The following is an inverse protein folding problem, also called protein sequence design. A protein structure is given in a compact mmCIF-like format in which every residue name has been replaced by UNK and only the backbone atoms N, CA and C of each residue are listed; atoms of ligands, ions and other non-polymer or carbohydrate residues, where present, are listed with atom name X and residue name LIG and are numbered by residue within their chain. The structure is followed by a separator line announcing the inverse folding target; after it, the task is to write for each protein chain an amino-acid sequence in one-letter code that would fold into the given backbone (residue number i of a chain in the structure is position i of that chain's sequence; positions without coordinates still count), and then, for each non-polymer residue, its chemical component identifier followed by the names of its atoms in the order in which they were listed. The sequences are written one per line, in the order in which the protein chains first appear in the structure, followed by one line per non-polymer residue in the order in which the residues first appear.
data_IF_861087378727
#
_entry.id   IF_861087378727
#
_cell.length_a   1.000
_cell.length_b   1.000
_cell.length_c   1.000
_cell.angle_alpha   90.00
_cell.angle_beta   90.00
_cell.angle_gamma   90.00
#
_symmetry.space_group_name_H-M   'P 1'
#
loop_
_entity.id
_entity.type
_entity.pdbx_description
1 polymer ?
#
# COMPACT_ATOMS: atom_id res chain seq x y z
N UNK A 1 8.05 -0.59 -1.37
CA UNK A 1 7.54 -1.45 -2.07
C UNK A 1 6.41 -2.85 -0.32
N UNK A 2 7.51 -2.21 0.62
CA UNK A 2 7.20 -3.16 2.12
C UNK A 2 5.42 -2.64 2.36
N UNK A 3 5.53 -1.78 2.05
CA UNK A 3 4.53 -0.51 2.86
C UNK A 3 2.79 -0.88 1.95
N UNK A 4 2.65 -1.29 0.71
CA UNK A 4 1.49 -1.69 0.12
C UNK A 4 1.61 -3.49 0.57
N UNK A 5 2.51 -4.26 0.96
CA UNK A 5 2.16 -5.38 1.10
C UNK A 5 1.61 -5.46 2.96
N UNK A 6 2.52 -4.61 3.61
CA UNK A 6 2.24 -4.60 4.89
C UNK A 6 0.39 -4.25 5.09
N UNK A 7 -0.19 -3.22 4.23
CA UNK A 7 -1.61 -2.99 3.81
C UNK A 7 -2.81 -3.84 3.78
N UNK A 8 -1.51 -4.57 2.52
CA UNK A 8 -2.46 -5.93 2.17
C UNK A 8 -2.70 -6.78 3.23
N UNK A 9 -1.27 -6.96 3.90
CA UNK A 9 -1.40 -8.03 5.04
C UNK A 9 -2.13 -8.01 6.33
N UNK A 10 -1.98 -6.68 6.74
CA UNK A 10 -3.32 -5.78 7.72
C UNK A 10 -5.00 -6.37 7.00
N UNK A 11 -4.83 -5.93 5.74
CA UNK A 11 -6.38 -6.22 5.36
C UNK A 11 -6.75 -7.08 5.46
N UNK A 12 -5.93 -8.13 4.77
CA UNK A 12 -5.88 -9.97 5.09
C UNK A 12 -6.19 -10.38 7.10
N UNK A 13 -5.22 -10.22 7.53
CA UNK A 13 -5.32 -10.47 9.50
C UNK A 13 -6.86 -9.45 10.09
N UNK A 14 -6.90 -8.35 9.62
CA UNK A 14 -8.15 -8.34 9.69
C UNK A 14 -10.02 -8.70 9.58
N UNK A 15 -9.86 -9.07 8.05
CA UNK A 15 -10.53 -9.77 7.03
C UNK A 15 -11.77 -8.18 6.62
N UNK A 16 -11.44 -8.03 4.96
CA UNK A 16 -12.75 -7.30 4.36
C UNK A 16 -13.73 -7.76 4.73
N UNK A 17 -14.73 -6.67 5.30
CA UNK A 17 -16.07 -7.16 5.54
C UNK A 17 -16.89 -6.39 4.37
N UNK A 18 -17.40 -6.44 3.69
CA UNK A 18 -18.96 -5.89 2.49
C UNK A 18 -19.53 -4.73 3.87
N UNK A 19 -19.23 -3.90 3.69
CA UNK A 19 -20.35 -2.98 4.41
C UNK A 19 -20.44 -2.07 3.46
N UNK A 20 -21.90 -1.52 2.94
CA UNK A 20 -21.67 -0.29 2.20
C UNK A 20 -21.41 0.94 2.88
N UNK A 21 -21.46 1.28 4.00
CA UNK A 21 -20.63 2.15 4.56
C UNK A 21 -19.41 2.63 4.55
N UNK A 22 -18.59 1.75 4.47
CA UNK A 22 -16.95 1.36 4.22
C UNK A 22 -17.14 1.97 3.18
N UNK A 23 -17.66 1.00 2.25
CA UNK A 23 -17.09 1.06 0.36
C UNK A 23 -17.34 2.45 0.14
N UNK A 24 -18.34 3.01 0.39
CA UNK A 24 -18.76 4.74 0.03
C UNK A 24 -17.77 5.48 0.53
N UNK A 25 -17.20 5.15 1.65
CA UNK A 25 -16.23 5.86 2.22
C UNK A 25 -14.85 5.78 1.61
N UNK A 26 -14.81 4.64 1.23
CA UNK A 26 -13.48 4.28 0.32
C UNK A 26 -13.47 4.82 -1.17
N UNK A 27 -14.77 4.61 -1.58
CA UNK A 27 -14.96 5.58 -3.22
C UNK A 27 -14.98 7.33 -2.72
N UNK A 28 -15.79 7.42 -1.97
CA UNK A 28 -16.02 8.79 -1.60
C UNK A 28 -14.27 9.52 -1.45
N UNK A 29 -12.78 8.97 -1.16
CA UNK A 29 -12.22 8.91 -0.54
C UNK A 29 -11.38 9.49 -2.09
N UNK A 30 -11.08 8.38 -2.38
CA UNK A 30 -10.60 8.37 -3.66
C UNK A 30 -11.10 9.87 -4.84
N UNK A 31 -12.76 9.61 -4.87
CA UNK A 31 -13.29 10.50 -6.04
C UNK A 31 -12.29 11.99 -5.19
N UNK A 32 -13.17 12.34 -3.98
CA UNK A 32 -12.28 13.43 -3.22
C UNK A 32 -11.35 14.01 -3.68
N UNK A 33 -9.85 13.31 -3.58
CA UNK A 33 -9.07 13.34 -3.77
C UNK A 33 -8.31 13.54 -5.08
N UNK A 34 -8.68 12.65 -5.90
CA UNK A 34 -9.15 12.98 -7.75
C UNK A 34 -9.37 14.31 -7.95
N UNK A 35 -10.43 14.76 -7.38
CA UNK A 35 -11.13 16.05 -7.95
C UNK A 35 -10.00 16.98 -7.48
N UNK A 36 -9.99 16.92 -6.14
CA UNK A 36 -9.23 18.22 -4.85
C UNK A 36 -8.13 18.60 -5.45
N UNK A 37 -6.85 17.62 -5.72
CA UNK A 37 -5.86 17.62 -6.59
C UNK A 37 -6.07 18.52 -7.28
N UNK A 38 -6.18 18.01 -8.71
CA UNK A 38 -6.00 18.86 -9.94
C UNK A 38 -6.76 20.18 -10.03
N UNK A 39 -7.86 20.38 -9.16
CA UNK A 39 -8.45 21.74 -9.29
C UNK A 39 -7.67 22.41 -8.27
N UNK A 40 -6.76 22.41 -7.30
CA UNK A 40 -6.25 22.90 -6.56
C UNK A 40 -4.74 23.43 -7.45
N UNK A 41 -4.31 22.30 -8.02
CA UNK A 41 -2.82 22.65 -8.56
C UNK A 41 -3.02 23.75 -10.25
N UNK A 42 -4.30 22.77 -10.95
CA UNK A 42 -4.58 24.02 -12.15
C UNK A 42 -5.08 25.71 -12.07
N UNK A 43 -6.02 25.74 -10.53
CA UNK A 43 -5.91 27.11 -10.17
C UNK A 43 -4.87 28.04 -9.84
N UNK A 44 -3.79 27.34 -9.06
CA UNK A 44 -2.75 27.66 -8.54
C UNK A 44 -1.78 28.08 -9.54
N UNK A 45 -1.76 27.41 -11.19
CA UNK A 45 -0.94 27.59 -12.19
C UNK A 45 -1.56 28.34 -13.39
N UNK A 46 -3.03 29.16 -12.79
CA UNK A 46 -3.41 29.44 -14.31
C UNK A 46 -3.59 28.64 -15.41
N UNK A 47 -3.36 27.35 -15.04
CA UNK A 47 -3.07 26.06 -16.33
C UNK A 47 -4.52 25.47 -16.30
N UNK A 48 -5.83 26.31 -15.81
CA UNK A 48 -6.97 25.66 -16.35
C UNK A 48 -7.64 24.73 -17.33
N UNK A 49 -7.21 23.88 -18.35
CA UNK A 49 -7.64 23.27 -19.12
C UNK A 49 -8.57 22.36 -18.86
N UNK A 50 -10.32 22.34 -19.31
CA UNK A 50 -11.02 21.88 -19.12
C UNK A 50 -10.68 19.67 -19.64
N UNK A 51 -9.81 19.65 -20.68
CA UNK A 51 -9.67 18.63 -21.44
C UNK A 51 -8.54 17.93 -20.69
N UNK A 52 -7.28 18.56 -20.05
CA UNK A 52 -6.56 18.20 -18.89
C UNK A 52 -6.74 18.16 -17.60
N UNK A 53 -8.11 18.58 -17.12
CA UNK A 53 -8.31 17.84 -15.87
C UNK A 53 -9.26 16.95 -16.35
N UNK A 54 -10.18 16.74 -17.22
CA UNK A 54 -10.94 15.46 -17.32
C UNK A 54 -9.98 14.30 -17.47
N UNK A 55 -8.61 14.43 -18.38
CA UNK A 55 -7.64 13.68 -18.48
C UNK A 55 -7.33 13.00 -16.96
N UNK A 56 -7.21 13.94 -16.21
CA UNK A 56 -6.29 13.70 -14.98
C UNK A 56 -7.05 13.33 -13.78
N UNK A 57 -8.20 13.55 -13.89
CA UNK A 57 -9.56 12.61 -13.05
C UNK A 57 -9.94 11.31 -13.53
N UNK A 58 -9.43 11.31 -15.16
CA UNK A 58 -10.27 9.95 -15.59
C UNK A 58 -9.08 9.08 -14.62
N UNK A 59 -7.20 9.54 -15.01
CA UNK A 59 -6.12 8.69 -14.54
C UNK A 59 -6.45 8.58 -13.09
N UNK A 60 -6.49 9.67 -12.37
CA UNK A 60 -6.74 9.34 -10.54
C UNK A 60 -7.18 8.47 -10.51
N UNK A 61 -8.45 8.22 -10.93
CA UNK A 61 -9.76 7.36 -10.63
C UNK A 61 -9.37 5.87 -11.37
N UNK A 62 -9.09 5.93 -12.54
CA UNK A 62 -9.42 4.90 -13.03
C UNK A 62 -7.85 3.91 -13.31
N UNK A 63 -6.73 4.57 -13.25
CA UNK A 63 -5.11 4.08 -13.99
C UNK A 63 -4.60 4.23 -12.82
N UNK A 64 -4.70 4.34 -11.39
CA UNK A 64 -3.43 4.02 -10.62
C UNK A 64 -3.97 2.41 -9.90
N UNK A 65 -2.97 1.76 -10.66
CA UNK A 65 -3.32 -0.06 -10.07
C UNK A 65 -3.60 -0.32 -8.37
N UNK A 66 -3.37 0.17 -7.93
CA UNK A 66 -3.34 0.01 -6.31
C UNK A 66 -4.77 0.05 -6.48
N UNK A 67 -5.12 1.14 -6.61
CA UNK A 67 -6.68 1.62 -6.26
C UNK A 67 -7.70 0.87 -7.17
N UNK A 68 -7.13 0.43 -8.07
CA UNK A 68 -8.02 -0.68 -8.98
C UNK A 68 -8.19 -2.20 -8.32
N UNK A 69 -6.72 -2.90 -8.17
CA UNK A 69 -6.40 -3.85 -7.97
C UNK A 69 -7.18 -4.04 -6.15
N UNK A 70 -7.03 -2.72 -5.35
CA UNK A 70 -7.96 -3.05 -4.13
C UNK A 70 -8.77 -2.92 -4.36
N UNK A 71 -9.94 -2.29 -4.92
CA UNK A 71 -11.48 -2.35 -5.27
C UNK A 71 -11.78 -3.78 -5.28
N UNK A 72 -10.73 -4.40 -6.69
CA UNK A 72 -11.09 -5.47 -6.70
C UNK A 72 -10.81 -6.57 -5.61
N UNK A 73 -10.09 -6.42 -4.87
CA UNK A 73 -9.79 -7.42 -3.79
C UNK A 73 -11.14 -7.33 -2.88
N UNK A 74 -11.54 -5.79 -2.67
CA UNK A 74 -12.43 -5.57 -1.50
C UNK A 74 -13.96 -5.81 -2.16
N UNK A 75 -14.20 -6.27 -3.34
CA UNK A 75 -15.36 -6.87 -4.20
C UNK A 75 -15.31 -8.64 -3.99
N UNK A 76 -13.97 -8.75 -4.39
CA UNK A 76 -13.82 -10.49 -4.01
C UNK A 76 -13.45 -11.07 -2.86
N UNK A 77 -13.57 -10.07 -1.62
CA UNK A 77 -13.28 -10.53 -0.12
C UNK A 77 -14.30 -10.91 0.52
N UNK A 78 -15.70 -10.87 -0.11
CA UNK A 78 -16.56 -12.10 1.33
C UNK A 78 -16.67 -13.55 0.15
N UNK A 79 -16.29 -13.78 -1.14
CA UNK A 79 -15.37 -15.00 -1.67
C UNK A 79 -14.58 -15.54 -0.75
N UNK A 80 -13.62 -14.80 -0.80
CA UNK A 80 -12.04 -15.16 -0.31
C UNK A 80 -12.12 -15.22 1.52
N UNK A 81 -13.01 -14.49 1.76
CA UNK A 81 -13.41 -15.23 3.54
C UNK A 81 -14.67 -16.40 3.84
N UNK A 82 -14.97 -16.38 2.57
CA UNK A 82 -15.67 -17.83 2.99
C UNK A 82 -14.67 -19.00 2.50
N UNK A 83 -14.19 -19.04 1.76
CA UNK A 83 -12.85 -19.85 1.55
C UNK A 83 -11.91 -19.73 2.22
N UNK A 84 -11.31 -18.87 3.08
CA UNK A 84 -10.51 -19.29 4.54
C UNK A 84 -11.22 -19.59 5.79
N UNK A 85 -12.63 -19.08 5.50
CA UNK A 85 -13.80 -19.92 6.77
C UNK A 85 -13.78 -21.11 6.47
N UNK A 86 -14.01 -21.86 5.91
CA UNK A 86 -14.41 -23.47 5.21
C UNK A 86 -12.97 -24.00 5.47
N UNK A 87 -11.49 -23.48 4.60
CA UNK A 87 -10.62 -24.55 4.83
C UNK A 87 -10.18 -24.63 5.95
N UNK A 88 -9.29 -25.91 6.33
CA UNK A 88 -8.32 -25.90 7.46
C UNK A 88 -7.15 -25.10 7.25
N UNK A 89 -6.46 -24.95 8.68
CA UNK A 89 -4.86 -24.04 8.43
C UNK A 89 -4.36 -24.91 7.79
N UNK A 90 -3.96 -26.01 7.28
CA UNK A 90 -3.18 -27.10 6.66
C UNK A 90 -3.29 -26.89 5.23
N UNK A 91 -4.81 -27.02 4.62
CA UNK A 91 -5.04 -26.61 3.46
C UNK A 91 -4.83 -24.88 3.45
N UNK A 92 -5.26 -24.41 3.96
CA UNK A 92 -4.78 -23.15 3.36
C UNK A 92 -3.27 -22.63 3.65
N UNK A 93 -2.80 -22.84 4.48
CA UNK A 93 -1.21 -23.11 4.43
C UNK A 93 -0.59 -23.88 2.54
N UNK A 94 -0.96 -24.81 2.69
CA UNK A 94 0.04 -25.45 1.11
C UNK A 94 -0.88 -24.40 0.24
N UNK A 95 -2.26 -23.98 0.11
CA UNK A 95 -2.54 -22.99 -1.07
C UNK A 95 -1.77 -21.58 -1.66
N UNK A 96 -1.35 -21.22 -0.06
CA UNK A 96 -0.94 -20.17 0.09
C UNK A 96 0.52 -20.56 -0.95
N UNK A 97 1.64 -21.31 -0.12
CA UNK A 97 2.96 -22.38 -0.40
C UNK A 97 2.92 -22.45 -1.96
N UNK A 98 1.80 -23.30 -2.59
CA UNK A 98 1.39 -23.59 -4.18
C UNK A 98 1.45 -22.36 -4.81
N UNK A 99 0.39 -21.38 -4.49
CA UNK A 99 0.42 -19.86 -4.77
C UNK A 99 1.83 -18.98 -5.29
N UNK A 100 2.09 -19.22 -3.79
CA UNK A 100 3.38 -18.41 -3.58
C UNK A 100 4.62 -18.85 -4.72
N UNK A 101 5.02 -20.75 -5.20
CA UNK A 101 5.69 -20.73 -6.13
C UNK A 101 5.15 -20.77 -7.20
N UNK A 102 4.16 -20.97 -7.70
CA UNK A 102 3.80 -20.05 -8.73
C UNK A 102 3.42 -18.88 -9.32
N UNK A 103 3.43 -18.05 -8.04
CA UNK A 103 4.07 -16.55 -8.41
C UNK A 103 5.00 -15.99 -8.47
N UNK A 104 5.91 -17.20 -7.69
CA UNK A 104 7.36 -16.66 -7.76
C UNK A 104 8.17 -17.11 -9.30
N UNK A 105 7.61 -18.38 -9.65
CA UNK A 105 8.22 -19.24 -10.51
C UNK A 105 7.87 -18.10 -12.39
N UNK A 106 6.11 -17.88 -12.20
CA UNK A 106 5.74 -17.55 -13.45
C UNK A 106 5.87 -16.11 -13.33
N UNK A 107 5.28 -15.40 -12.53
CA UNK A 107 4.97 -13.95 -12.02
C UNK A 107 6.07 -13.05 -11.75
N UNK A 108 7.42 -13.26 -10.93
CA UNK A 108 8.71 -12.42 -10.66
C UNK A 108 9.36 -12.91 -11.59
N UNK A 109 9.87 -14.24 -11.94
CA UNK A 109 11.04 -14.78 -12.81
C UNK A 109 10.12 -14.96 -14.35
N UNK A 110 9.22 -15.17 -14.37
CA UNK A 110 8.59 -15.23 -15.78
C UNK A 110 7.85 -14.16 -16.35
N UNK A 111 7.84 -13.08 -15.82
CA UNK A 111 7.21 -12.06 -15.62
C UNK A 111 5.62 -12.07 -16.80
N UNK A 112 4.51 -12.74 -15.77
CA UNK A 112 3.35 -13.17 -16.51
C UNK A 112 3.05 -12.16 -16.39
N UNK A 113 2.17 -11.30 -17.61
CA UNK A 113 1.29 -10.10 -17.70
C UNK A 113 -0.06 -10.41 -16.38
N UNK A 114 -0.56 -11.56 -16.11
CA UNK A 114 -1.65 -10.95 -15.12
C UNK A 114 -0.87 -10.85 -13.72
N UNK A 115 -0.05 -11.18 -13.61
CA UNK A 115 0.85 -10.66 -12.64
C UNK A 115 1.02 -9.08 -11.93
N UNK A 116 1.77 -8.54 -13.26
CA UNK A 116 2.47 -7.45 -13.40
C UNK A 116 3.04 -6.78 -12.11
N UNK A 117 3.92 -7.74 -12.33
CA UNK A 117 5.34 -7.42 -11.25
C UNK A 117 4.98 -6.95 -9.70
N UNK A 118 3.58 -7.52 -9.18
CA UNK A 118 2.70 -7.84 -8.15
C UNK A 118 1.94 -7.01 -8.14
N UNK A 119 1.54 -5.78 -8.83
CA UNK A 119 0.57 -4.42 -9.03
C UNK A 119 -0.35 -5.26 -10.13
N UNK A 120 -1.63 -6.45 -9.52
CA UNK A 120 -2.48 -6.82 -9.54
C UNK A 120 -3.63 -7.45 -8.71
N UNK A 121 -4.64 -7.88 -8.90
CA UNK A 121 -5.41 -7.90 -8.39
C UNK A 121 -5.59 -9.40 -7.71
N UNK A 122 -4.62 -10.02 -8.34
CA UNK A 122 -3.78 -11.72 -8.04
C UNK A 122 -3.15 -11.69 -7.05
N UNK A 123 -2.13 -10.99 -7.04
CA UNK A 123 -1.14 -10.62 -6.03
C UNK A 123 -1.41 -10.15 -4.83
N UNK A 124 -3.02 -9.34 -4.79
CA UNK A 124 -2.98 -8.81 -3.51
C UNK A 124 -4.03 -9.63 -3.08
N UNK A 125 -4.62 -10.67 -3.74
CA UNK A 125 -5.07 -11.80 -3.20
C UNK A 125 -4.52 -12.99 -2.33
N UNK A 126 -3.02 -13.14 -2.72
CA UNK A 126 -1.95 -13.80 -2.26
C UNK A 126 -1.34 -13.46 -0.77
N UNK A 127 -1.40 -11.76 -0.83
CA UNK A 127 -1.02 -11.24 0.32
C UNK A 127 -2.00 -11.11 1.35
N UNK A 128 -3.07 -10.79 1.07
CA UNK A 128 -4.49 -11.05 1.45
C UNK A 128 -4.66 -12.33 2.29
N UNK A 129 -4.13 -13.39 1.99
CA UNK A 129 -4.30 -14.51 2.54
C UNK A 129 -3.80 -15.18 3.35
N UNK A 130 -2.47 -14.31 3.62
CA UNK A 130 -0.72 -14.76 4.13
C UNK A 130 -1.88 -14.24 5.72
N UNK A 131 -1.91 -12.70 5.52
CA UNK A 131 -2.56 -12.34 6.43
C UNK A 131 -3.86 -12.58 7.28
N UNK A 132 -4.25 -13.27 6.79
CA UNK A 132 -5.39 -14.22 7.46
C UNK A 132 -5.01 -15.63 7.67
N UNK A 133 -4.12 -16.13 7.06
CA UNK A 133 -3.43 -17.67 7.60
C UNK A 133 -2.77 -16.61 8.99
N UNK A 134 -2.13 -15.46 9.17
CA UNK A 134 -1.22 -15.29 10.39
C UNK A 134 -2.30 -14.71 11.60
N UNK A 135 -3.55 -14.60 11.50
CA UNK A 135 -4.42 -14.37 12.39
C UNK A 135 -4.82 -16.03 12.97
N UNK A 136 -4.83 -16.59 12.12
CA UNK A 136 -5.73 -17.81 12.42
C UNK A 136 -4.31 -18.86 13.21
N UNK A 137 -3.38 -18.77 13.32
CA UNK A 137 -2.12 -18.89 13.61
C UNK A 137 -1.94 -18.60 14.89
N UNK A 138 -2.12 -18.93 16.25
CA UNK A 138 -1.62 -18.59 17.30
C UNK A 138 -0.44 -19.30 17.56
N UNK A 139 -0.07 -20.58 16.89
CA UNK A 139 1.26 -21.46 17.91
C UNK A 139 2.65 -20.99 17.16
N UNK A 140 3.39 -21.40 18.35
CA UNK A 140 4.41 -21.61 18.45
C UNK A 140 5.71 -21.52 17.14
N UNK A 141 5.70 -21.33 15.71
CA UNK A 141 6.55 -21.69 14.54
C UNK A 141 6.94 -19.79 14.11
N UNK A 142 5.58 -18.97 14.93
CA UNK A 142 5.45 -17.69 14.53
C UNK A 142 5.44 -17.00 15.64
N UNK A 143 5.82 -17.50 17.32
CA UNK A 143 6.36 -17.04 18.33
C UNK A 143 7.24 -16.64 18.75
N UNK A 144 8.36 -15.94 17.86
CA UNK A 144 9.67 -15.66 18.17
C UNK A 144 9.46 -14.29 18.66
N UNK A 145 10.33 -13.72 19.31
CA UNK A 145 10.68 -12.70 20.05
C UNK A 145 10.58 -11.94 18.43
N UNK A 146 9.89 -10.13 19.16
CA UNK A 146 9.72 -9.30 18.24
C UNK A 146 11.02 -8.85 17.79
N UNK A 147 12.40 -8.63 18.71
CA UNK A 147 13.70 -8.54 18.16
C UNK A 147 14.16 -9.53 16.34
N UNK A 148 13.91 -11.01 16.71
CA UNK A 148 14.44 -11.71 15.56
C UNK A 148 13.39 -11.46 14.35
N UNK A 149 12.27 -10.96 14.43
CA UNK A 149 11.09 -10.21 13.13
C UNK A 149 11.91 -8.99 12.70
N UNK A 150 12.19 -7.77 13.24
CA UNK A 150 13.58 -6.59 13.27
C UNK A 150 14.55 -7.19 12.60
N UNK A 151 15.57 -8.04 13.23
CA UNK A 151 16.76 -9.26 12.91
C UNK A 151 16.29 -9.33 11.29
N UNK A 152 15.46 -9.79 11.15
CA UNK A 152 15.02 -10.71 9.48
C UNK A 152 14.41 -9.34 8.41
N UNK A 153 13.81 -8.58 8.96
CA UNK A 153 13.04 -7.22 8.54
C UNK A 153 14.67 -6.44 7.62
N UNK A 154 15.28 -5.97 8.47
CA UNK A 154 16.79 -5.33 8.56
C UNK A 154 17.71 -6.27 7.23
N UNK A 155 18.26 -7.67 7.83
CA UNK A 155 18.96 -8.42 6.74
C UNK A 155 18.19 -8.41 5.63
N UNK A 156 16.99 -8.99 5.60
CA UNK A 156 16.25 -9.06 4.66
C UNK A 156 16.33 -7.96 3.45
N UNK A 157 16.28 -6.61 4.10
CA UNK A 157 16.52 -5.20 3.44
C UNK A 157 17.61 -4.79 3.06
N UNK A 158 18.79 -5.12 3.92
CA UNK A 158 20.46 -5.07 3.55
C UNK A 158 20.48 -5.89 2.09
N UNK A 159 20.11 -7.37 2.08
CA UNK A 159 20.47 -8.27 0.64
C UNK A 159 19.53 -7.65 -0.01
N UNK A 160 18.66 -7.05 0.10
CA UNK A 160 17.42 -6.52 -1.23
C UNK A 160 18.60 -5.52 -1.86
N UNK A 161 18.92 -4.56 -0.59
CA UNK A 161 20.02 -3.16 -1.23
C UNK A 161 21.22 -4.00 -1.96
N UNK A 162 22.02 -5.15 -0.97
CA UNK A 162 23.02 -5.81 -1.86
C UNK A 162 22.52 -6.02 -3.61
N UNK A 163 21.68 -6.87 -3.60
CA UNK A 163 21.06 -7.48 -4.67
C UNK A 163 20.77 -6.15 -5.91
N UNK A 164 20.21 -5.18 -5.78
CA UNK A 164 19.70 -4.39 -6.19
C UNK A 164 21.00 -3.62 -7.15
N UNK A 165 22.35 -3.23 -6.08
CA UNK A 165 23.51 -2.73 -6.64
C UNK A 165 24.59 -3.65 -7.26
N UNK A 166 24.58 -4.98 -7.15
CA UNK A 166 25.00 -6.18 -7.79
C UNK A 166 24.29 -6.10 -9.14
N UNK A 167 23.51 -6.42 -9.31
CA UNK A 167 22.20 -6.08 -10.50
C UNK A 167 22.68 -5.11 -11.34
N UNK A 168 22.77 -3.54 -10.82
CA UNK A 168 22.78 -2.51 -11.66
C UNK A 168 24.42 -2.84 -11.99
N UNK A 169 25.29 -3.07 -11.21
CA UNK A 169 26.67 -2.87 -11.59
C UNK A 169 27.21 -3.92 -12.81
N UNK A 170 26.10 -5.18 -12.44
CA UNK A 170 26.59 -6.21 -13.96
C UNK A 170 25.55 -5.72 -15.12
N UNK A 171 24.96 -4.90 -14.98
CA UNK A 171 24.32 -4.27 -16.19
C UNK A 171 22.92 -5.03 -16.51
N UNK A 172 22.63 -5.47 -15.78
CA UNK A 172 21.53 -6.61 -15.64
C UNK A 172 19.97 -5.53 -16.17
N UNK A 173 19.13 -5.87 -16.47
CA UNK A 173 17.72 -4.74 -16.68
C UNK A 173 16.52 -5.83 -15.85
N UNK A 174 17.07 -6.63 -14.68
CA UNK A 174 15.97 -7.27 -14.12
C UNK A 174 15.70 -5.87 -12.55
N UNK A 175 14.42 -6.05 -12.43
CA UNK A 175 14.01 -4.97 -11.83
C UNK A 175 13.84 -6.19 -10.38
N UNK A 176 14.71 -5.66 -9.54
CA UNK A 176 14.73 -6.64 -8.02
C UNK A 176 13.59 -6.13 -7.23
N UNK A 177 13.16 -5.06 -7.60
CA UNK A 177 11.88 -4.26 -6.77
C UNK A 177 10.58 -4.31 -7.21
N UNK A 178 9.88 -6.04 -7.27
CA UNK A 178 8.63 -6.39 -6.86
C UNK A 178 7.82 -6.90 -5.88
N UNK A 179 6.45 -6.42 -5.80
CA UNK A 179 5.56 -6.93 -4.75
C UNK A 179 5.66 -8.46 -4.59
N UNK A 180 6.22 -9.00 -5.51
CA UNK A 180 6.05 -10.77 -5.56
C UNK A 180 7.46 -11.06 -5.16
N UNK A 181 8.57 -10.38 -5.22
CA UNK A 181 9.77 -10.90 -4.91
C UNK A 181 9.36 -11.66 -3.32
N UNK A 182 10.53 -12.93 -3.27
CA UNK A 182 9.58 -13.89 -1.95
C UNK A 182 10.35 -12.55 -0.61
N UNK A 183 11.79 -12.40 -0.55
CA UNK A 183 12.15 -11.28 0.08
C UNK A 183 11.45 -10.19 0.84
N UNK A 184 10.70 -9.30 -0.46
CA UNK A 184 9.71 -8.29 0.04
C UNK A 184 8.58 -8.59 0.27
N UNK A 185 8.02 -10.33 0.12
CA UNK A 185 7.38 -10.74 0.84
C UNK A 185 7.41 -11.10 2.03
N UNK A 186 8.92 -11.58 2.17
CA UNK A 186 9.57 -11.90 3.47
C UNK A 186 9.59 -10.85 4.40
N UNK A 187 10.17 -9.67 4.21
CA UNK A 187 10.02 -8.63 4.86
C UNK A 187 9.31 -7.75 5.15
N UNK A 188 7.92 -7.88 4.60
CA UNK A 188 6.68 -7.54 4.85
C UNK A 188 6.00 -8.17 5.95
N UNK A 189 6.17 -9.61 6.11
CA UNK A 189 5.39 -10.44 7.05
C UNK A 189 6.31 -10.12 8.32
N UNK A 190 8.11 -10.11 7.92
CA UNK A 190 8.67 -9.60 9.33
C UNK A 190 8.47 -8.50 10.20
N UNK A 191 7.75 -6.90 8.86
CA UNK A 191 7.57 -5.69 9.76
C UNK A 191 6.32 -5.91 10.43
N UNK A 192 5.52 -6.65 9.57
CA UNK A 192 3.68 -6.87 9.88
C UNK A 192 4.01 -7.76 11.61
N UNK A 193 4.81 -9.26 11.60
CA UNK A 193 4.76 -9.40 12.90
C UNK A 193 5.55 -8.76 13.74
N UNK A 194 6.35 -8.28 13.52
CA UNK A 194 7.28 -7.23 14.68
C UNK A 194 6.02 -6.52 15.38
N UNK A 195 5.57 -5.14 14.37
CA UNK A 195 4.37 -4.29 14.95
C UNK A 195 3.26 -5.06 15.74
N UNK A 196 3.13 -6.41 15.02
CA UNK A 196 1.73 -7.17 16.04
C UNK A 196 2.38 -7.47 17.42
N UNK A 197 4.05 -7.91 17.47
CA UNK A 197 4.66 -8.33 19.00
C UNK A 197 5.06 -7.18 19.48
N UNK A 198 4.71 -5.73 19.09
CA UNK A 198 4.66 -4.30 19.82
C UNK A 198 3.51 -4.27 20.95
N UNK A 199 3.61 -5.01 21.88
CA UNK A 199 2.48 -4.56 23.03
C UNK A 199 2.13 -3.09 23.49
N UNK A 200 2.06 -2.08 22.15
CA UNK A 200 2.27 -0.72 22.98
C UNK A 200 0.82 -0.18 23.25
N UNK A 201 -0.36 -0.60 23.34
CA UNK A 201 -1.88 -0.64 23.32
C UNK A 201 -2.41 0.27 22.74
N UNK A 202 -3.33 0.51 22.78
CA UNK A 202 -4.23 1.38 21.84
C UNK A 202 -3.46 3.24 22.13
N UNK A 203 -3.31 3.42 21.24
CA UNK A 203 -2.60 5.20 21.33
C UNK A 203 -3.93 6.16 20.74
N UNK A 204 -4.35 6.71 20.90
CA UNK A 204 -5.34 7.27 20.16
C UNK A 204 -4.85 8.70 19.34
N UNK A 205 -3.44 9.06 19.27
CA UNK A 205 -3.35 9.69 18.23
C UNK A 205 -2.75 9.40 16.95
N UNK A 206 -2.17 7.77 17.47
CA UNK A 206 -1.39 6.86 16.31
C UNK A 206 -2.79 6.47 15.08
N UNK A 207 -3.87 6.01 16.19
CA UNK A 207 -5.28 5.68 15.64
C UNK A 207 -5.69 6.97 14.93
N UNK A 208 -5.56 8.16 15.43
CA UNK A 208 -6.23 9.45 14.45
C UNK A 208 -5.48 9.78 13.34
N UNK A 209 -4.36 9.37 13.79
CA UNK A 209 -3.37 9.91 12.10
C UNK A 209 -3.97 8.20 10.78
N UNK A 210 -3.86 7.28 11.82
CA UNK A 210 -3.58 5.69 10.92
C UNK A 210 -4.57 5.96 9.48
N UNK A 211 -6.10 6.36 10.56
CA UNK A 211 -7.04 6.67 9.61
C UNK A 211 -7.36 7.30 7.93
N UNK A 212 -6.32 8.45 7.89
CA UNK A 212 -6.04 9.46 7.04
C UNK A 212 -4.86 8.94 6.48
N UNK A 213 -3.89 7.34 6.62
CA UNK A 213 -2.37 7.09 5.97
C UNK A 213 -2.91 6.78 4.78
N UNK A 214 -4.13 6.11 4.35
CA UNK A 214 -4.48 6.03 2.57
C UNK A 214 -4.73 7.32 1.76
N UNK A 215 -5.18 8.41 2.46
CA UNK A 215 -5.17 9.90 1.66
C UNK A 215 -3.35 10.41 1.45
N UNK A 216 -2.35 10.19 2.14
CA UNK A 216 -1.22 10.22 1.92
C UNK A 216 -0.74 10.12 0.85
N UNK A 217 -1.17 7.99 0.30
CA UNK A 217 -0.90 7.73 -0.74
C UNK A 217 -1.58 8.39 -2.43
N UNK A 218 -3.09 8.74 -1.33
CA UNK A 218 -3.89 8.71 -2.77
C UNK A 218 -3.32 10.84 -3.57
N UNK A 219 -2.50 11.29 -1.99
CA UNK A 219 -2.48 12.81 -2.69
C UNK A 219 -0.96 13.00 -3.22
N UNK A 220 0.03 12.27 -2.72
CA UNK A 220 1.18 12.45 -3.28
C UNK A 220 1.32 12.00 -4.40
N UNK A 221 1.04 10.98 -5.03
CA UNK A 221 1.06 10.04 -5.87
C UNK A 221 -0.12 10.42 -7.16
N UNK A 222 -0.88 11.52 -6.75
CA UNK A 222 -1.70 12.26 -7.78
C UNK A 222 -0.97 12.72 -8.94
N UNK A 223 -1.74 12.70 -9.95
CA UNK A 223 -1.13 12.83 -11.64
C UNK A 223 -0.52 14.30 -11.32
N UNK A 224 -1.37 15.06 -10.79
CA UNK A 224 -0.79 16.99 -11.13
C UNK A 224 -0.25 17.19 -10.13
N UNK A 225 0.02 16.55 -8.71
CA UNK A 225 0.82 16.75 -7.65
C UNK A 225 2.17 15.88 -7.23
N UNK A 226 2.47 15.05 -8.55
CA UNK A 226 3.45 13.70 -8.11
C UNK A 226 4.34 14.85 -9.01
N UNK A 227 4.37 15.61 -9.84
CA UNK A 227 5.73 16.80 -10.59
C UNK A 227 6.05 17.56 -9.99
N UNK A 228 5.14 18.11 -9.18
CA UNK A 228 5.97 19.14 -7.79
C UNK A 228 6.62 18.14 -7.34
N UNK A 229 5.91 17.23 -6.52
CA UNK A 229 6.57 16.50 -5.70
C UNK A 229 7.98 16.26 -5.82
N UNK A 230 8.23 15.49 -7.22
CA UNK A 230 9.57 15.41 -7.97
C UNK A 230 10.61 16.69 -7.90
N UNK A 231 10.05 17.37 -8.48
CA UNK A 231 10.64 18.79 -8.72
C UNK A 231 11.18 19.05 -7.28
N UNK A 232 10.42 19.05 -6.16
CA UNK A 232 10.99 19.73 -4.75
C UNK A 232 12.26 18.53 -4.50
N UNK A 233 12.14 17.30 -4.82
CA UNK A 233 13.13 16.51 -4.45
C UNK A 233 14.46 16.57 -5.35
N UNK A 234 14.02 16.86 -6.51
CA UNK A 234 15.24 17.58 -7.08
C UNK A 234 16.15 18.46 -7.01
N UNK A 235 15.35 19.49 -6.57
CA UNK A 235 15.95 20.99 -6.07
C UNK A 235 16.73 20.25 -4.38
N UNK A 236 16.31 19.51 -3.77
CA UNK A 236 16.43 19.29 -2.31
C UNK A 236 18.15 18.46 -2.91
N UNK A 237 17.97 17.39 -3.92
CA UNK A 237 19.04 16.96 -4.21
C UNK A 237 20.28 18.01 -4.62
N UNK A 238 20.21 18.57 -5.66
CA UNK A 238 20.75 19.69 -5.82
C UNK A 238 21.67 20.66 -5.37
N UNK A 239 20.61 21.19 -4.17
CA UNK A 239 20.85 22.49 -3.41
C UNK A 239 21.56 21.81 -1.69
N UNK A 240 21.87 20.82 -1.35
CA UNK A 240 21.55 20.02 0.00
C UNK A 240 22.61 18.93 -0.02
N UNK A 241 23.52 19.35 0.47
CA UNK A 241 24.70 18.19 1.10
C UNK A 241 25.19 18.08 2.37
N UNK A 242 24.60 16.76 3.12
CA UNK A 242 24.00 15.19 2.30
C UNK A 242 22.70 16.00 2.55
N UNK A 243 22.21 15.12 0.94
CA UNK A 243 20.74 15.24 1.04
C UNK A 243 19.34 14.67 1.81
N UNK A 244 20.00 13.89 2.24
CA UNK A 244 19.04 12.74 2.92
C UNK A 244 18.12 13.08 4.20
N UNK A 245 19.06 14.04 4.77
CA UNK A 245 18.28 14.65 6.00
C UNK A 245 17.02 15.24 5.53
N UNK A 246 17.22 16.40 5.06
CA UNK A 246 16.13 16.99 4.17
C UNK A 246 14.91 16.26 3.03
N UNK A 247 15.36 15.67 2.65
CA UNK A 247 14.40 14.76 2.03
C UNK A 247 13.62 13.87 2.71
N UNK A 248 14.27 13.55 4.04
CA UNK A 248 13.12 12.97 4.91
C UNK A 248 12.45 13.76 5.70
N UNK A 249 12.86 15.09 5.55
CA UNK A 249 11.90 16.01 6.42
C UNK A 249 10.58 16.58 5.78
N UNK A 250 11.43 16.96 4.57
CA UNK A 250 9.49 16.97 3.90
C UNK A 250 9.02 16.13 2.90
N UNK A 251 9.34 14.55 3.26
CA UNK A 251 8.70 13.10 3.16
C UNK A 251 7.78 13.44 4.80
N UNK A 252 8.35 13.75 5.44
CA UNK A 252 7.47 14.24 6.84
C UNK A 252 6.46 14.99 6.56
N UNK A 253 6.78 16.58 6.49
CA UNK A 253 6.31 17.19 6.33
C UNK A 253 4.75 16.70 5.27
N UNK A 254 5.35 16.38 3.81
CA UNK A 254 4.22 15.70 3.16
C UNK A 254 3.07 14.94 3.65
N UNK A 255 3.80 13.87 4.52
CA UNK A 255 2.78 12.88 5.17
C UNK A 255 2.11 13.85 6.56
N UNK A 256 2.61 14.59 6.99
CA UNK A 256 1.84 15.68 8.38
C UNK A 256 0.77 16.60 7.41
N UNK A 257 1.07 17.36 6.37
CA UNK A 257 0.08 17.72 5.41
C UNK A 257 -1.01 17.59 4.87
N UNK A 258 -0.67 16.13 4.55
CA UNK A 258 -1.66 15.45 3.91
C UNK A 258 -2.78 14.67 4.98
N UNK A 259 -1.91 14.29 5.76
CA UNK A 259 -3.17 13.98 6.88
C UNK A 259 -4.02 15.01 7.16
N UNK A 260 -3.76 16.27 7.38
CA UNK A 260 -4.27 17.66 8.35
C UNK A 260 -5.79 17.46 7.01
N UNK A 261 -5.05 17.82 6.08
CA UNK A 261 -6.20 18.17 4.65
C UNK A 261 -6.92 16.84 4.50
N UNK A 262 -6.86 15.55 4.82
CA UNK A 262 -7.88 14.58 4.65
C UNK A 262 -8.23 14.88 6.39
N UNK A 263 -8.12 15.46 7.13
CA UNK A 263 -9.36 15.82 8.30
C UNK A 263 -10.57 16.84 7.96
N UNK A 264 -10.48 17.34 6.75
CA UNK A 264 -11.38 18.35 6.41
C UNK A 264 -12.13 17.38 5.27
N UNK A 265 -11.09 16.42 4.62
CA UNK A 265 -12.30 15.44 3.51
C UNK A 265 -13.59 14.66 4.50
N UNK A 266 -12.81 14.33 5.69
CA UNK A 266 -13.21 13.51 7.09
C UNK A 266 -14.71 14.16 7.28
N UNK A 267 -14.68 15.06 8.07
CA UNK A 267 -15.63 16.33 8.31
C UNK A 267 -16.50 16.07 7.00
N UNK A 268 -16.05 16.69 5.90
CA UNK A 268 -16.85 16.70 4.93
C UNK A 268 -17.96 15.55 4.74
N UNK A 269 -17.53 14.38 4.77
CA UNK A 269 -17.90 12.95 4.57
C UNK A 269 -19.04 12.98 5.33
N UNK A 270 -18.33 13.42 6.73
CA UNK A 270 -19.53 12.74 7.83
C UNK A 270 -20.85 13.61 7.92
N UNK A 271 -20.39 14.83 7.70
CA UNK A 271 -21.79 16.09 7.59
C UNK A 271 -22.68 15.59 6.32
N UNK A 272 -22.31 15.21 5.31
CA UNK A 272 -22.82 14.90 4.28
C UNK A 272 -23.00 13.31 3.57
N UNK A 273 -22.77 12.59 2.84
CA UNK A 273 -22.67 11.46 2.68
C UNK A 273 -23.13 10.32 3.58
N UNK A 274 -22.65 10.45 4.89
CA UNK A 274 -22.52 9.80 6.68
C UNK A 274 -24.24 9.77 6.67
N UNK A 275 -24.83 10.81 6.25
CA UNK A 275 -26.19 11.32 7.16
C UNK A 275 -26.89 11.11 6.05
N UNK A 276 -27.31 10.55 4.50
CA UNK A 276 -27.53 9.82 3.78
C UNK A 276 -27.67 8.22 3.48
N UNK A 277 -26.79 7.65 4.60
CA UNK A 277 -26.44 6.44 4.43
C UNK A 277 -27.21 5.94 5.79
N UNK A 278 -27.38 6.85 6.81
CA UNK A 278 -28.16 6.48 7.94
C UNK A 278 -30.19 5.85 7.61
#
# INVERSE_FOLDING_TARGET
FVCVNCFILISGYFGIRWKLKSFSNLLFQILFWAIVCPVIVFAATDSLNMTDLFKTLYHNTFSRWFIEAYIGLYILAPMINRFIEKSTHRELGIFILAFYLFSTLFGYLGKAYDFNKGMSIISLVGLYLIGAYLRRKQDSIFDLSKYVYLGVYLVTGFIMVAIAALILKAGFTITPYSYLNPLIVLESIALFLFFKKLNIGSIKWINYIAVSSFAVYLIHNDLSIKPLYCAACDYIEAHYTPSFPYALLFMVGVFIVSVMADKVRLFIYKHTLLRLLK
#
